data_IF_388154162228
#
_entry.id   IF_388154162228
#
_cell.length_a   1.000
_cell.length_b   1.000
_cell.length_c   1.000
_cell.angle_alpha   90.00
_cell.angle_beta   90.00
_cell.angle_gamma   90.00
#
_symmetry.space_group_name_H-M   'P 1'
#
loop_
_entity.id
_entity.type
_entity.pdbx_description
1 polymer ?
#
# COMPACT_ATOMS: atom_id res chain seq x y z
N UNK A 1 -21.64 13.78 -4.88
CA UNK A 1 -21.63 14.51 -3.76
C UNK A 1 -20.13 14.20 -3.19
N UNK A 2 -19.26 15.29 -2.46
CA UNK A 2 -18.19 15.30 -2.34
C UNK A 2 -18.70 14.64 -0.76
N UNK A 3 -17.75 13.50 -1.00
CA UNK A 3 -18.22 13.05 0.85
C UNK A 3 -17.11 13.98 2.34
N UNK A 4 -17.93 14.48 2.80
CA UNK A 4 -16.96 15.21 3.91
C UNK A 4 -16.25 14.19 4.70
N UNK A 5 -14.97 13.75 4.36
CA UNK A 5 -14.21 13.07 5.46
C UNK A 5 -14.20 13.55 7.07
N UNK A 6 -15.14 13.06 7.87
CA UNK A 6 -15.92 13.39 8.83
C UNK A 6 -15.20 12.48 10.29
N UNK A 7 -15.44 12.90 11.71
CA UNK A 7 -14.68 11.82 12.72
C UNK A 7 -15.50 10.34 12.66
N UNK A 8 -16.68 10.59 12.30
CA UNK A 8 -17.57 8.92 11.87
C UNK A 8 -17.09 8.59 11.02
N UNK A 9 -16.90 9.10 9.84
CA UNK A 9 -16.25 8.21 8.80
C UNK A 9 -14.51 7.90 9.10
N UNK A 10 -13.92 8.40 9.43
CA UNK A 10 -12.67 8.03 10.04
C UNK A 10 -12.65 6.75 11.35
N UNK A 11 -13.80 6.86 12.51
CA UNK A 11 -14.32 5.88 13.22
C UNK A 11 -14.73 4.22 12.33
N UNK A 12 -15.38 4.58 11.13
CA UNK A 12 -15.99 3.26 10.57
C UNK A 12 -14.91 3.28 9.96
N UNK A 13 -13.60 3.84 9.35
CA UNK A 13 -12.54 3.20 8.35
C UNK A 13 -11.87 2.30 9.40
N UNK A 14 -11.98 2.54 10.74
CA UNK A 14 -10.99 1.42 11.39
C UNK A 14 -11.92 -0.27 11.38
N UNK A 15 -12.74 -0.31 10.60
CA UNK A 15 -14.33 -1.38 11.11
C UNK A 15 -13.55 -2.22 9.80
N UNK A 16 -13.91 -3.40 10.00
CA UNK A 16 -13.76 -4.44 8.02
C UNK A 16 -15.37 -4.18 7.78
N UNK A 17 -15.88 -3.61 8.50
CA UNK A 17 -17.52 -3.38 8.25
C UNK A 17 -17.70 -2.23 6.97
N UNK A 18 -16.29 -1.62 6.86
CA UNK A 18 -15.99 -0.05 6.26
C UNK A 18 -16.31 -0.51 4.57
N UNK A 19 -17.57 0.24 4.48
CA UNK A 19 -17.91 0.25 2.88
C UNK A 19 -17.28 1.06 1.79
N UNK A 20 -16.26 0.20 1.41
CA UNK A 20 -15.31 0.89 0.15
C UNK A 20 -16.00 1.94 -0.43
N UNK A 21 -17.18 1.30 -1.61
CA UNK A 21 -17.99 1.71 -2.52
C UNK A 21 -18.44 3.27 -2.42
N UNK A 22 -18.78 3.76 -1.46
CA UNK A 22 -19.18 4.84 -1.07
C UNK A 22 -17.95 6.29 -1.36
N UNK A 23 -16.68 5.87 -1.57
CA UNK A 23 -15.43 6.41 -1.69
C UNK A 23 -14.98 6.81 -3.33
N UNK A 24 -14.68 8.08 -3.93
CA UNK A 24 -14.05 7.87 -4.97
C UNK A 24 -12.58 7.98 -4.44
N UNK A 25 -11.43 8.40 -5.86
CA UNK A 25 -9.88 7.85 -5.97
C UNK A 25 -9.73 8.72 -5.08
N UNK A 26 -10.15 10.25 -5.31
CA UNK A 26 -9.42 10.70 -4.64
C UNK A 26 -9.67 10.63 -3.06
N UNK A 27 -10.89 10.73 -2.80
CA UNK A 27 -11.36 10.59 -1.19
C UNK A 27 -10.40 8.96 -0.69
N UNK A 28 -10.70 8.10 -1.29
CA UNK A 28 -9.60 7.43 -0.85
C UNK A 28 -8.11 7.23 -0.47
N UNK A 29 -7.55 8.33 -1.55
CA UNK A 29 -6.46 8.59 -1.04
C UNK A 29 -6.08 10.04 0.30
N UNK A 30 -6.86 10.54 0.08
CA UNK A 30 -6.98 11.08 1.67
C UNK A 30 -7.12 9.83 3.00
N UNK A 31 -8.30 8.95 2.80
CA UNK A 31 -8.52 8.19 3.40
C UNK A 31 -7.11 7.37 3.83
N UNK A 32 -6.02 7.51 2.50
CA UNK A 32 -5.17 6.38 2.96
C UNK A 32 -3.67 7.30 3.55
N UNK A 33 -3.75 8.74 3.00
CA UNK A 33 -3.31 9.77 4.07
C UNK A 33 -3.46 9.52 5.70
N UNK A 34 -4.62 9.80 5.83
CA UNK A 34 -5.10 9.56 7.30
C UNK A 34 -4.54 8.07 7.54
N UNK A 35 -4.30 7.06 7.27
CA UNK A 35 -4.15 5.84 7.67
C UNK A 35 -2.85 5.94 8.19
N UNK A 36 -1.98 6.51 7.37
CA UNK A 36 -0.42 6.48 7.81
C UNK A 36 -0.30 7.93 9.19
N UNK A 37 -1.10 8.78 9.35
CA UNK A 37 -1.28 9.48 10.41
C UNK A 37 -1.79 8.83 11.71
N UNK A 38 -3.04 8.33 11.67
CA UNK A 38 -3.76 7.56 12.46
C UNK A 38 -2.55 6.13 12.88
N UNK A 39 -1.41 5.95 12.40
CA UNK A 39 -0.27 4.40 12.74
C UNK A 39 0.91 5.39 12.97
N UNK A 40 0.78 6.71 13.63
CA UNK A 40 1.76 7.46 14.13
C UNK A 40 2.80 7.62 12.90
N UNK A 41 2.92 6.94 11.27
CA UNK A 41 4.01 7.24 10.40
C UNK A 41 4.70 7.74 10.42
N UNK A 42 4.20 8.77 10.32
CA UNK A 42 4.58 10.08 9.76
C UNK A 42 5.31 10.83 10.49
N UNK A 43 4.53 10.86 12.03
CA UNK A 43 5.58 11.37 12.97
C UNK A 43 6.86 10.40 12.95
N UNK A 44 6.89 9.54 13.49
CA UNK A 44 8.01 8.63 13.75
C UNK A 44 8.98 8.48 12.84
N UNK A 45 8.45 8.42 12.03
CA UNK A 45 9.44 7.87 10.45
C UNK A 45 9.81 9.72 9.70
N UNK A 46 9.52 10.39 9.97
CA UNK A 46 9.80 11.51 9.81
C UNK A 46 9.61 12.25 8.32
N UNK A 47 8.54 11.31 7.85
CA UNK A 47 7.93 11.06 6.66
C UNK A 47 7.45 13.23 6.28
N UNK A 48 7.81 13.69 4.80
CA UNK A 48 7.11 14.51 4.78
C UNK A 48 5.58 14.49 4.38
N UNK A 49 5.00 15.03 4.29
CA UNK A 49 3.52 15.16 4.47
C UNK A 49 3.58 15.26 3.03
N UNK A 50 3.52 16.46 2.62
CA UNK A 50 3.40 16.58 0.81
C UNK A 50 4.53 14.96 0.03
N UNK A 51 5.60 14.76 0.39
CA UNK A 51 5.86 13.48 -0.55
C UNK A 51 4.90 12.69 0.05
N UNK A 52 4.44 11.75 0.91
CA UNK A 52 3.54 11.16 1.24
C UNK A 52 2.31 11.54 -0.12
N UNK A 53 1.83 12.43 0.26
CA UNK A 53 0.21 12.79 -0.83
C UNK A 53 1.12 12.26 -2.32
N UNK A 54 2.01 12.84 -2.42
CA UNK A 54 2.73 12.81 -4.42
C UNK A 54 2.37 11.10 -4.29
N UNK A 55 3.26 10.77 -3.06
CA UNK A 55 3.34 8.93 -3.53
C UNK A 55 2.01 8.73 -3.30
N UNK A 56 1.11 8.67 -2.53
CA UNK A 56 -0.20 8.10 -2.89
C UNK A 56 -0.98 8.49 -4.13
N UNK A 57 -0.78 9.90 -4.33
CA UNK A 57 -1.52 9.81 -5.89
C UNK A 57 -0.75 9.65 -7.43
N UNK A 58 0.52 8.58 -6.77
CA UNK A 58 1.48 8.15 -7.73
C UNK A 58 1.00 7.05 -7.92
N UNK A 59 0.68 6.33 -6.75
CA UNK A 59 0.57 4.98 -6.55
C UNK A 59 -1.25 5.19 -7.05
N UNK A 60 -2.37 6.09 -6.99
CA UNK A 60 -2.92 5.40 -7.26
C UNK A 60 -3.40 5.92 -9.34
N UNK A 61 -2.26 6.56 -9.43
CA UNK A 61 -2.31 6.85 -11.21
C UNK A 61 -1.40 5.71 -11.87
N UNK A 62 -0.67 5.19 -11.17
CA UNK A 62 -0.41 3.65 -11.93
C UNK A 62 -0.57 2.29 -11.14
N UNK A 63 -2.13 2.38 -10.83
CA UNK A 63 -3.20 1.29 -10.90
C UNK A 63 -4.06 1.27 -12.27
N UNK A 64 -4.32 0.40 -12.89
CA UNK A 64 -4.51 0.44 -14.27
C UNK A 64 -6.26 -0.08 -13.61
N UNK A 65 -7.53 0.82 -15.05
CA UNK A 65 -9.05 1.03 -14.80
C UNK A 65 -8.93 -0.90 -15.12
N UNK A 66 -8.85 -1.81 -14.20
CA UNK A 66 -9.58 -3.26 -14.49
C UNK A 66 -10.81 -3.48 -13.61
N UNK A 67 -11.40 -4.62 -14.24
CA UNK A 67 -12.50 -4.64 -13.39
C UNK A 67 -12.22 -5.49 -12.20
N UNK A 68 -11.52 -5.73 -11.61
CA UNK A 68 -11.04 -6.22 -10.64
C UNK A 68 -9.55 -5.56 -9.55
N UNK A 69 -8.67 -5.95 -10.13
CA UNK A 69 -7.33 -5.30 -9.58
C UNK A 69 -7.08 -3.83 -10.07
N UNK A 70 -7.66 -2.81 -9.72
CA UNK A 70 -7.52 -1.77 -9.68
C UNK A 70 -7.74 -1.03 -8.31
N UNK A 71 -7.17 0.71 -8.07
CA UNK A 71 -7.35 1.46 -7.51
C UNK A 71 -8.24 1.21 -5.93
N UNK A 72 -9.76 0.71 -6.35
CA UNK A 72 -10.51 0.00 -5.07
C UNK A 72 -10.00 -1.14 -4.54
N UNK A 73 -9.30 -1.86 -5.50
CA UNK A 73 -8.91 -3.33 -4.56
C UNK A 73 -7.96 -3.07 -3.66
N UNK A 74 -6.92 -2.05 -4.61
CA UNK A 74 -5.68 -1.58 -3.24
C UNK A 74 -6.08 -0.88 -2.00
N UNK A 75 -7.16 -0.11 -2.51
CA UNK A 75 -8.11 0.84 -0.98
C UNK A 75 -8.46 -0.04 0.16
N UNK A 76 -8.99 -1.24 -0.39
CA UNK A 76 -9.74 -2.69 0.06
C UNK A 76 -8.65 -3.28 1.26
N UNK A 77 -7.42 -3.57 0.11
CA UNK A 77 -6.33 -4.50 1.02
C UNK A 77 -6.03 -3.66 2.16
N UNK A 78 -5.49 -2.42 1.87
CA UNK A 78 -4.53 -1.68 2.55
C UNK A 78 -5.77 -1.25 3.88
N UNK A 79 -7.22 -1.05 3.87
CA UNK A 79 -8.10 -0.85 4.74
C UNK A 79 -8.27 -1.88 5.79
N UNK A 80 -8.71 -3.53 5.22
CA UNK A 80 -8.42 -4.36 5.58
C UNK A 80 -7.13 -4.35 6.32
N UNK A 81 -5.58 -4.31 6.33
CA UNK A 81 -4.39 -4.58 6.73
C UNK A 81 -4.56 -3.87 7.92
N UNK A 82 -4.92 -2.58 7.97
CA UNK A 82 -5.18 -1.52 8.97
C UNK A 82 -6.27 -1.84 9.95
N UNK A 83 -7.53 -2.11 9.51
CA UNK A 83 -8.42 -2.50 10.27
C UNK A 83 -8.08 -3.73 11.62
N UNK A 84 -7.34 -4.82 10.86
CA UNK A 84 -6.72 -5.66 11.46
C UNK A 84 -5.89 -5.21 11.98
N UNK A 85 -4.61 -4.62 12.03
CA UNK A 85 -3.86 -3.85 13.08
C UNK A 85 -4.13 -3.50 14.33
N UNK A 86 -5.46 -2.86 14.13
CA UNK A 86 -6.25 -2.08 15.02
C UNK A 86 -6.94 -3.44 16.01
N UNK A 87 -7.67 -4.01 15.35
CA UNK A 87 -8.56 -5.18 15.68
C UNK A 87 -7.67 -5.98 16.50
N UNK A 88 -6.72 -6.90 15.98
CA UNK A 88 -5.77 -7.60 16.88
C UNK A 88 -4.98 -6.40 17.83
N UNK A 89 -4.52 -4.98 17.78
CA UNK A 89 -4.35 -4.27 18.72
C UNK A 89 -5.24 -4.00 20.27
N UNK A 90 -6.88 -4.16 19.89
CA UNK A 90 -7.70 -4.05 20.68
C UNK A 90 -7.99 -5.52 21.56
N UNK A 91 -8.21 -6.45 20.62
CA UNK A 91 -8.88 -8.07 21.36
C UNK A 91 -7.17 -8.57 21.94
N UNK A 92 -5.61 -8.00 21.30
CA UNK A 92 -5.05 -8.40 22.34
C UNK A 92 -4.52 -7.50 22.85
N UNK A 93 -5.29 -6.94 24.01
CA UNK A 93 -4.88 -5.53 24.86
C UNK A 93 -3.69 -5.61 26.02
N UNK A 94 -3.11 -6.81 25.70
CA UNK A 94 -1.49 -7.08 25.89
C UNK A 94 -0.89 -7.67 24.98
N UNK A 95 0.58 -7.16 24.09
CA UNK A 95 1.09 -7.28 23.54
C UNK A 95 1.57 -7.59 21.60
N UNK A 96 0.69 -7.12 21.00
CA UNK A 96 0.95 -7.24 19.22
C UNK A 96 1.94 -5.79 19.45
N UNK A 97 1.19 -4.58 19.83
CA UNK A 97 2.19 -3.62 20.10
C UNK A 97 3.79 -3.81 19.91
N UNK A 98 3.70 -4.70 21.21
CA UNK A 98 4.94 -5.16 21.27
C UNK A 98 5.80 -6.21 20.35
N UNK A 99 5.06 -7.22 19.43
CA UNK A 99 5.43 -7.93 18.80
C UNK A 99 5.54 -7.48 17.35
N UNK A 100 4.96 -6.28 16.69
CA UNK A 100 5.23 -5.69 15.30
C UNK A 100 5.56 -4.31 15.65
N UNK A 101 7.08 -3.94 15.22
CA UNK A 101 7.41 -2.75 15.20
C UNK A 101 6.98 -1.77 14.59
N UNK A 102 7.08 -0.51 14.62
CA UNK A 102 6.39 0.21 13.91
C UNK A 102 6.68 0.42 12.18
N UNK A 103 8.31 0.03 12.44
CA UNK A 103 8.79 -0.51 11.21
C UNK A 103 8.27 -1.40 10.21
N UNK A 104 7.95 -2.38 10.79
CA UNK A 104 6.91 -3.46 10.27
C UNK A 104 5.61 -3.27 9.53
N UNK A 105 4.91 -2.09 10.41
CA UNK A 105 3.84 -1.53 9.84
C UNK A 105 4.47 -0.78 9.01
N UNK A 106 5.53 0.46 9.02
CA UNK A 106 5.31 1.20 7.25
C UNK A 106 5.54 0.21 6.36
N UNK A 107 6.37 -0.83 6.84
CA UNK A 107 6.62 -1.93 5.40
C UNK A 107 5.26 -2.77 4.94
N UNK A 108 4.26 -2.74 6.18
CA UNK A 108 3.11 -3.52 5.87
C UNK A 108 1.70 -2.52 4.96
N UNK A 109 1.97 -1.43 5.40
CA UNK A 109 0.94 -0.61 4.59
C UNK A 109 1.40 -0.08 3.20
N UNK A 110 2.55 0.39 3.37
CA UNK A 110 3.34 0.29 1.91
C UNK A 110 3.41 -0.90 0.81
N UNK A 111 3.33 -1.86 1.51
CA UNK A 111 3.16 -3.30 0.61
C UNK A 111 1.74 -3.34 0.02
N UNK A 112 0.89 -3.65 0.81
CA UNK A 112 -0.22 -3.20 0.73
C UNK A 112 -1.05 -2.10 -0.09
N UNK A 113 -0.18 -0.66 -0.25
CA UNK A 113 -0.67 0.35 -1.41
C UNK A 113 0.17 -0.50 -3.03
N UNK A 114 1.14 -0.68 -2.24
CA UNK A 114 2.06 -1.22 -4.03
C UNK A 114 1.86 -2.64 -4.83
N UNK A 115 1.00 -3.99 -4.02
CA UNK A 115 0.97 -4.90 -3.83
C UNK A 115 0.15 -5.38 -5.49
N UNK A 116 -0.29 -4.73 -5.93
CA UNK A 116 -0.33 -4.84 -7.57
C UNK A 116 -0.51 -3.69 -8.33
N UNK A 117 0.72 -3.14 -8.12
CA UNK A 117 0.83 -1.82 -9.59
C UNK A 117 0.99 -2.41 -10.96
N UNK A 118 0.08 -1.53 -11.74
CA UNK A 118 0.12 -1.35 -13.08
C UNK A 118 -0.08 -2.96 -13.50
N UNK A 119 -1.01 -3.74 -12.78
CA UNK A 119 -1.83 -4.94 -13.10
C UNK A 119 -2.57 -5.20 -14.52
N UNK A 120 -1.75 -5.73 -15.46
CA UNK A 120 -2.66 -5.89 -16.54
C UNK A 120 -3.80 -6.51 -16.89
N UNK A 121 -4.25 -7.33 -15.79
CA UNK A 121 -5.78 -7.57 -16.04
C UNK A 121 -6.19 -9.35 -16.17
N UNK A 122 -4.79 -9.54 -16.43
CA UNK A 122 -4.43 -11.13 -16.70
C UNK A 122 -3.41 -11.87 -15.71
N UNK A 123 -3.85 -12.97 -14.87
CA UNK A 123 -3.16 -13.97 -13.88
C UNK A 123 -1.01 -14.36 -14.85
N UNK A 124 -0.68 -14.32 -13.90
CA UNK A 124 0.83 -14.81 -13.93
C UNK A 124 0.72 -16.28 -15.14
N UNK A 125 -0.40 -17.26 -14.68
CA UNK A 125 -0.60 -18.52 -15.82
C UNK A 125 -0.88 -17.91 -17.66
N UNK A 126 -1.53 -16.53 -17.74
CA UNK A 126 -1.82 -16.23 -18.91
C UNK A 126 -0.44 -15.28 -19.36
N UNK A 127 0.49 -14.74 -18.51
CA UNK A 127 1.24 -13.88 -19.01
C UNK A 127 2.63 -14.79 -19.17
N UNK A 128 2.42 -15.95 -18.53
CA UNK A 128 3.39 -17.43 -19.35
C UNK A 128 3.08 -18.18 -20.38
N UNK A 129 2.16 -18.55 -20.61
CA UNK A 129 0.99 -19.05 -21.74
C UNK A 129 1.44 -18.62 -23.04
N UNK A 130 1.18 -16.97 -22.94
CA UNK A 130 1.67 -16.16 -24.35
C UNK A 130 2.89 -15.65 -24.15
N UNK A 131 3.63 -15.87 -23.49
CA UNK A 131 5.27 -15.70 -23.63
C UNK A 131 4.92 -14.40 -23.44
N UNK A 132 4.54 -13.16 -22.75
CA UNK A 132 4.65 -11.80 -22.68
C UNK A 132 6.02 -10.95 -22.46
N UNK A 133 6.10 -10.17 -22.73
CA UNK A 133 7.39 -9.24 -22.22
C UNK A 133 7.61 -9.72 -20.86
N UNK A 134 6.68 -9.31 -20.03
CA UNK A 134 6.68 -9.74 -18.31
C UNK A 134 6.82 -11.09 -18.35
N UNK A 135 6.40 -12.10 -18.70
CA UNK A 135 7.00 -13.79 -18.20
C UNK A 135 8.24 -13.69 -18.82
N UNK A 136 8.69 -13.07 -19.98
CA UNK A 136 9.87 -13.48 -20.27
C UNK A 136 10.99 -12.54 -19.81
N UNK A 137 11.02 -11.31 -19.38
CA UNK A 137 11.45 -10.43 -18.21
C UNK A 137 11.96 -11.16 -16.62
N UNK A 138 11.02 -11.49 -16.35
CA UNK A 138 10.98 -12.84 -14.84
C UNK A 138 11.10 -14.07 -15.28
N UNK A 139 11.54 -14.38 -16.24
CA UNK A 139 11.49 -16.05 -16.33
C UNK A 139 10.87 -16.99 -16.00
N UNK A 140 9.67 -16.75 -16.09
CA UNK A 140 8.55 -17.02 -15.54
C UNK A 140 7.71 -17.28 -14.17
N UNK A 141 9.03 -17.09 -13.34
CA UNK A 141 9.16 -16.55 -12.08
C UNK A 141 8.41 -15.70 -11.16
N UNK A 142 7.40 -15.94 -10.78
CA UNK A 142 6.39 -14.60 -10.19
C UNK A 142 6.12 -13.67 -10.68
N UNK A 143 6.16 -13.36 -12.51
CA UNK A 143 6.49 -12.59 -13.32
C UNK A 143 5.43 -10.92 -12.74
N UNK A 144 4.06 -11.47 -12.83
CA UNK A 144 3.40 -10.18 -11.87
C UNK A 144 4.00 -9.81 -10.69
N UNK A 145 3.79 -10.53 -9.81
CA UNK A 145 4.08 -10.01 -8.55
C UNK A 145 6.16 -9.55 -8.45
N UNK A 146 6.64 -10.01 -9.27
CA UNK A 146 8.03 -9.08 -9.66
C UNK A 146 7.72 -8.00 -10.28
N UNK A 147 6.97 -7.40 -11.53
CA UNK A 147 6.57 -6.10 -12.03
C UNK A 147 5.75 -5.33 -10.78
N UNK A 148 4.76 -5.57 -10.02
CA UNK A 148 4.70 -4.65 -9.11
C UNK A 148 5.98 -4.26 -8.04
N UNK A 149 6.97 -4.72 -7.96
CA UNK A 149 7.70 -4.24 -6.44
C UNK A 149 8.73 -3.54 -7.33
N UNK A 150 8.70 -4.47 -8.73
CA UNK A 150 9.61 -3.39 -9.40
C UNK A 150 9.32 -1.53 -9.59
N UNK A 151 7.96 -1.85 -9.99
CA UNK A 151 7.63 -0.69 -10.08
C UNK A 151 6.83 -0.01 -9.05
N UNK A 152 6.79 -0.16 -7.58
CA UNK A 152 6.83 0.27 -6.31
C UNK A 152 8.15 0.88 -6.05
N UNK A 153 9.23 0.17 -6.37
CA UNK A 153 10.74 0.83 -6.54
C UNK A 153 11.07 1.68 -7.27
N UNK A 154 10.72 1.36 -8.54
CA UNK A 154 10.82 2.89 -9.62
C UNK A 154 10.72 4.44 -9.16
N UNK A 155 8.78 3.82 -8.86
CA UNK A 155 8.21 5.33 -8.01
C UNK A 155 9.10 5.40 -6.78
N UNK A 156 9.08 4.76 -5.67
CA UNK A 156 9.74 5.42 -4.67
C UNK A 156 11.40 5.85 -4.55
N UNK A 157 12.28 5.42 -5.63
CA UNK A 157 13.22 5.57 -6.08
C UNK A 157 13.44 7.65 -6.73
N UNK A 158 12.47 7.59 -6.70
CA UNK A 158 12.37 9.28 -7.03
C UNK A 158 11.91 9.84 -5.83
N UNK A 159 12.74 10.97 -5.85
CA UNK A 159 13.26 12.10 -4.75
C UNK A 159 11.60 12.44 -4.54
N UNK A 160 10.74 12.94 -5.43
CA UNK A 160 9.16 13.65 -5.05
C UNK A 160 8.39 12.49 -4.20
N UNK A 161 8.67 11.67 -4.67
CA UNK A 161 7.82 10.43 -4.04
C UNK A 161 8.37 9.47 -2.79
N UNK A 162 9.85 9.60 -2.66
CA UNK A 162 10.68 8.99 -1.89
C UNK A 162 9.81 8.72 -0.49
N UNK A 163 8.85 8.37 0.15
CA UNK A 163 8.48 8.30 1.79
C UNK A 163 9.52 7.62 2.61
N UNK A 164 10.72 7.33 2.26
CA UNK A 164 11.82 6.68 3.33
C UNK A 164 12.63 7.57 3.21
N UNK A 165 13.19 8.73 2.15
CA UNK A 165 14.16 9.75 2.49
C UNK A 165 14.63 10.20 3.93
N UNK A 166 14.08 9.66 4.53
CA UNK A 166 14.71 10.33 6.16
C UNK A 166 15.13 9.03 6.95
N UNK A 167 14.88 7.80 6.56
CA UNK A 167 15.11 6.28 7.11
C UNK A 167 16.69 5.99 6.70
N UNK A 168 17.40 5.85 8.13
CA UNK A 168 18.68 4.98 8.05
C UNK A 168 19.02 4.22 6.63
N UNK A 169 19.83 4.29 6.12
CA UNK A 169 20.00 3.09 4.97
C UNK A 169 19.98 1.73 4.98
N UNK A 170 19.89 1.32 6.74
CA UNK A 170 20.23 0.20 6.92
C UNK A 170 18.51 -0.70 7.01
N UNK A 171 17.75 0.28 7.16
CA UNK A 171 16.57 0.47 7.07
C UNK A 171 15.86 0.12 5.83
N UNK A 172 16.22 1.19 4.80
CA UNK A 172 16.50 0.99 3.57
C UNK A 172 16.82 -0.33 2.72
N UNK A 173 17.60 -0.94 3.10
CA UNK A 173 17.94 -2.27 2.68
C UNK A 173 16.86 -3.44 3.52
N UNK A 174 16.56 -3.27 4.67
CA UNK A 174 15.42 -4.16 4.48
C UNK A 174 14.24 -4.33 4.16
N UNK A 175 13.92 -2.94 3.43
CA UNK A 175 12.70 -2.83 2.97
C UNK A 175 12.48 -3.14 1.56
N UNK A 176 14.01 -3.73 0.54
CA UNK A 176 14.07 -4.11 -0.30
C UNK A 176 14.13 -6.15 0.35
N UNK A 177 14.52 -6.57 1.11
CA UNK A 177 14.43 -7.91 1.18
C UNK A 177 13.08 -8.58 1.31
N UNK A 178 12.02 -7.76 2.05
CA UNK A 178 10.93 -8.34 2.26
C UNK A 178 10.15 -9.08 1.19
N UNK A 179 10.38 -9.34 0.16
CA UNK A 179 10.38 -9.39 -1.05
C UNK A 179 10.78 -11.03 -1.42
N UNK A 180 12.16 -11.41 -0.72
CA UNK A 180 13.25 -12.61 -1.58
C UNK A 180 12.40 -13.52 -0.73
N UNK A 181 11.96 -14.39 -0.66
CA UNK A 181 10.88 -15.52 0.40
C UNK A 181 9.86 -15.63 -0.55
#
# INVERSE_FOLDING_TARGET
>A
PQYNINAETLQFLKKPSFNIWHWGPNEMVRLLEYMYHDLDLVSEFKINVNVLRRFLMCIQANYRNNPFHNFSHCFCVTQMAKSSLQMYGIIHLCNLKQLISSFDILILMTACVCHALDHPGYNNTNQINAQTEIAIRYNDTSPLENHHAATAFDILSQPEYNIFANLPEEMFTKIRKVRQQ
#
